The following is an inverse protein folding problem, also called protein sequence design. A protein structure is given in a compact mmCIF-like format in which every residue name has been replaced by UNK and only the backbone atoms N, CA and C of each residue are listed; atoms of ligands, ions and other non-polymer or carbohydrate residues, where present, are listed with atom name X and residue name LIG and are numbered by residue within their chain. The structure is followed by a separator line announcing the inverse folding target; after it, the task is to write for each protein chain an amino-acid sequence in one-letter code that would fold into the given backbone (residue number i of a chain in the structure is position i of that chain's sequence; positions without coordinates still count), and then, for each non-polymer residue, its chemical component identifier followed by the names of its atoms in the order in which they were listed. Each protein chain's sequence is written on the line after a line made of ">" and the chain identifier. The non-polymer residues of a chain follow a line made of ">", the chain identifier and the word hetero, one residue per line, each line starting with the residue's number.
data_IF_794834990894
#
_entry.id   IF_794834990894
#
_cell.length_a   1.000
_cell.length_b   1.000
_cell.length_c   1.000
_cell.angle_alpha   90.00
_cell.angle_beta   90.00
_cell.angle_gamma   90.00
#
_symmetry.space_group_name_H-M   'P 1'
#
loop_
_entity.id
_entity.type
_entity.pdbx_description
1 polymer ?
#
# COMPACT_ATOMS: atom_id res chain seq x y z
N UNK A 1 -39.64 -9.67 6.17
CA UNK A 1 -38.24 -9.38 5.11
C UNK A 1 -37.14 -10.00 5.63
N UNK A 2 -36.61 -11.29 5.76
CA UNK A 2 -35.11 -11.71 5.77
C UNK A 2 -34.38 -10.72 5.31
N UNK A 3 -33.16 -10.04 6.10
CA UNK A 3 -32.37 -9.39 5.92
C UNK A 3 -31.83 -10.45 5.21
N UNK A 4 -31.10 -9.74 3.45
CA UNK A 4 -30.06 -10.69 2.93
C UNK A 4 -28.68 -10.15 2.97
N UNK A 5 -27.91 -10.72 3.72
CA UNK A 5 -26.58 -10.25 4.43
C UNK A 5 -25.82 -9.65 2.80
N UNK A 6 -25.72 -8.62 2.33
CA UNK A 6 -24.71 -7.88 1.73
C UNK A 6 -23.33 -8.19 1.87
N UNK A 7 -22.67 -9.01 1.04
CA UNK A 7 -21.44 -9.30 0.50
C UNK A 7 -20.39 -8.28 0.84
N UNK A 8 -19.62 -8.85 1.46
CA UNK A 8 -18.52 -7.65 1.22
C UNK A 8 -17.81 -7.01 0.01
N UNK A 9 -17.61 -7.87 -0.81
CA UNK A 9 -17.31 -7.71 -2.10
C UNK A 9 -18.38 -6.82 -3.04
N UNK A 10 -18.99 -6.58 -2.70
CA UNK A 10 -20.28 -6.03 -3.36
C UNK A 10 -20.12 -4.31 -2.58
N UNK A 11 -20.27 -4.30 -1.62
CA UNK A 11 -19.74 -2.93 -0.87
C UNK A 11 -18.37 -2.52 -1.28
N UNK A 12 -17.72 -3.13 -1.46
CA UNK A 12 -16.43 -2.31 -2.18
C UNK A 12 -16.43 -2.17 -3.48
N UNK A 13 -17.10 -2.70 -4.73
CA UNK A 13 -17.48 -2.04 -5.42
C UNK A 13 -18.74 -1.29 -5.74
N UNK A 14 -19.67 -0.99 -4.46
CA UNK A 14 -20.57 0.15 -4.14
C UNK A 14 -19.70 1.79 -4.03
N UNK A 15 -18.48 1.13 -3.40
CA UNK A 15 -17.70 2.39 -2.65
C UNK A 15 -17.03 2.73 -4.22
N UNK A 16 -16.46 2.03 -4.75
CA UNK A 16 -15.29 2.30 -6.13
C UNK A 16 -16.63 3.26 -7.23
N UNK A 17 -17.75 2.73 -7.46
CA UNK A 17 -18.70 3.47 -7.70
C UNK A 17 -18.96 4.81 -7.84
N UNK A 18 -19.32 4.55 -6.51
CA UNK A 18 -19.52 6.13 -6.21
C UNK A 18 -18.29 7.24 -5.87
N UNK A 19 -17.19 6.58 -5.85
CA UNK A 19 -15.76 7.51 -6.14
C UNK A 19 -15.53 7.63 -6.99
N UNK A 20 -16.17 6.95 -8.54
CA UNK A 20 -16.61 7.32 -10.08
C UNK A 20 -17.67 8.60 -9.87
N UNK A 21 -18.30 8.62 -9.06
CA UNK A 21 -19.45 9.93 -9.53
C UNK A 21 -20.42 9.27 -10.29
N UNK A 22 -20.62 7.87 -10.09
CA UNK A 22 -21.50 7.32 -10.56
C UNK A 22 -23.18 7.75 -9.22
N UNK A 23 -24.18 7.61 -10.21
CA UNK A 23 -25.47 8.10 -8.81
C UNK A 23 -26.06 6.97 -8.37
N UNK A 24 -26.22 7.19 -6.89
CA UNK A 24 -26.79 6.02 -6.02
C UNK A 24 -27.56 5.23 -6.91
N UNK A 25 -28.53 5.80 -7.84
CA UNK A 25 -29.82 5.48 -8.22
C UNK A 25 -29.14 4.09 -8.94
N UNK A 26 -28.49 4.70 -10.06
CA UNK A 26 -27.72 3.43 -11.07
C UNK A 26 -27.03 2.49 -9.89
N UNK A 27 -26.39 2.68 -9.41
CA UNK A 27 -25.63 1.74 -8.18
C UNK A 27 -26.44 1.27 -7.66
N UNK A 28 -27.70 1.48 -7.16
CA UNK A 28 -28.55 0.35 -6.60
C UNK A 28 -29.24 -0.58 -7.31
N UNK A 29 -29.07 0.31 -9.04
CA UNK A 29 -30.13 -0.72 -10.05
C UNK A 29 -28.68 -1.84 -10.45
N UNK A 30 -27.49 -1.69 -10.27
CA UNK A 30 -26.50 -2.30 -11.06
C UNK A 30 -26.43 -3.43 -10.11
N UNK A 31 -26.68 -3.54 -8.79
CA UNK A 31 -26.04 -4.24 -7.64
C UNK A 31 -27.32 -4.47 -6.94
N UNK A 32 -28.20 -4.50 -7.74
CA UNK A 32 -30.21 -5.24 -7.05
C UNK A 32 -30.04 -4.80 -5.77
N UNK A 33 -29.58 -3.65 -4.61
CA UNK A 33 -29.66 -3.25 -3.65
C UNK A 33 -30.13 -2.26 -3.26
N UNK A 34 -31.03 -1.71 -2.37
CA UNK A 34 -31.60 -0.47 -1.98
C UNK A 34 -30.96 0.51 -2.35
N UNK A 35 -31.89 1.36 -2.11
CA UNK A 35 -30.79 3.08 -2.02
C UNK A 35 -30.68 3.72 -0.55
N UNK A 36 -31.35 2.65 0.38
CA UNK A 36 -31.02 3.15 1.31
C UNK A 36 -29.97 2.04 2.17
N UNK A 37 -29.39 0.80 1.54
CA UNK A 37 -28.61 0.34 1.63
C UNK A 37 -27.24 0.90 0.83
N UNK A 38 -27.52 1.32 -0.26
CA UNK A 38 -26.12 2.24 -0.81
C UNK A 38 -25.72 3.47 -0.03
N UNK A 39 -26.96 4.09 0.54
CA UNK A 39 -26.49 4.95 1.37
C UNK A 39 -26.19 4.81 2.82
N UNK A 40 -26.26 3.66 3.09
CA UNK A 40 -25.40 3.23 4.63
C UNK A 40 -24.40 2.68 4.10
N UNK A 41 -23.74 2.15 3.04
CA UNK A 41 -22.81 1.97 2.54
C UNK A 41 -21.45 2.63 2.65
N UNK A 42 -21.86 4.06 1.75
CA UNK A 42 -21.15 4.90 1.76
C UNK A 42 -21.12 5.87 2.81
N UNK A 43 -21.54 5.94 3.65
CA UNK A 43 -21.79 6.66 5.15
C UNK A 43 -20.75 5.92 5.82
N UNK A 44 -20.48 4.86 6.23
CA UNK A 44 -19.78 3.92 6.81
C UNK A 44 -18.56 3.95 6.30
N UNK A 45 -18.55 3.72 5.16
CA UNK A 45 -16.96 3.81 4.52
C UNK A 45 -16.68 5.11 4.80
N UNK A 46 -17.24 6.32 4.78
CA UNK A 46 -16.31 7.69 5.18
C UNK A 46 -15.84 7.67 6.57
N UNK A 47 -16.43 7.00 7.17
CA UNK A 47 -16.04 6.90 8.40
C UNK A 47 -14.46 5.84 8.95
N UNK A 48 -14.82 4.59 7.91
CA UNK A 48 -13.83 3.65 8.35
C UNK A 48 -12.40 4.04 7.40
N UNK A 49 -12.66 5.10 6.11
CA UNK A 49 -11.10 5.17 5.79
C UNK A 49 -10.37 6.48 6.30
N UNK A 50 -11.16 7.12 7.00
CA UNK A 50 -10.25 8.22 7.95
C UNK A 50 -9.49 7.13 8.84
N UNK A 51 -9.65 5.90 9.60
CA UNK A 51 -8.85 5.22 9.98
C UNK A 51 -7.80 4.16 9.19
N UNK A 52 -8.22 3.94 8.30
CA UNK A 52 -7.59 2.74 7.09
C UNK A 52 -6.45 3.50 6.31
N UNK A 53 -6.53 5.22 6.03
CA UNK A 53 -5.68 5.72 5.35
C UNK A 53 -4.16 6.17 6.39
N UNK A 54 -4.35 6.61 7.89
CA UNK A 54 -3.80 6.62 9.03
C UNK A 54 -2.92 5.82 9.25
N UNK A 55 -3.18 4.38 9.05
CA UNK A 55 -2.13 3.45 8.96
C UNK A 55 -1.57 2.73 8.14
N UNK A 56 -1.75 3.07 6.81
CA UNK A 56 -1.09 3.27 5.57
C UNK A 56 0.37 4.27 5.24
N UNK A 57 0.14 4.93 5.89
CA UNK A 57 0.93 6.18 5.87
C UNK A 57 2.29 6.39 6.88
N UNK A 58 2.43 5.62 8.00
CA UNK A 58 2.74 5.40 9.22
C UNK A 58 3.80 4.16 8.81
N UNK A 59 3.54 3.35 8.05
CA UNK A 59 3.64 1.72 7.90
C UNK A 59 5.21 2.66 6.61
N UNK A 60 4.53 3.25 5.44
CA UNK A 60 5.42 3.81 4.30
C UNK A 60 6.81 4.81 4.73
N UNK A 61 6.53 5.26 5.75
CA UNK A 61 7.56 6.14 6.05
C UNK A 61 8.71 5.42 6.85
N UNK A 62 8.21 4.10 7.77
CA UNK A 62 9.46 3.62 8.28
C UNK A 62 10.12 2.97 7.09
N UNK A 63 9.22 1.83 6.29
CA UNK A 63 9.94 1.22 5.11
C UNK A 63 10.90 2.06 4.77
N UNK A 64 10.41 3.47 4.30
CA UNK A 64 11.63 4.31 3.74
C UNK A 64 12.58 4.31 3.88
N UNK A 65 12.64 4.78 5.51
CA UNK A 65 13.88 4.91 6.31
C UNK A 65 14.48 3.98 6.31
N UNK A 66 13.80 2.15 6.04
CA UNK A 66 14.51 1.51 6.61
C UNK A 66 15.68 0.62 5.07
N UNK A 67 14.82 1.55 3.99
CA UNK A 67 15.35 1.30 2.36
C UNK A 67 16.87 2.13 2.19
N UNK A 68 16.63 3.89 2.55
CA UNK A 68 17.14 4.63 2.67
C UNK A 68 18.76 4.03 3.28
N UNK A 69 18.30 3.19 4.90
CA UNK A 69 19.78 2.61 5.64
C UNK A 69 20.11 1.62 4.76
N UNK A 70 19.71 0.49 4.40
CA UNK A 70 20.31 -0.34 3.97
C UNK A 70 20.89 0.11 2.58
N UNK A 71 20.34 1.28 2.06
CA UNK A 71 21.40 2.10 0.13
C UNK A 71 22.52 2.30 0.99
N UNK A 72 22.35 2.94 2.07
CA UNK A 72 24.16 3.60 2.50
C UNK A 72 24.98 2.41 3.04
N UNK A 73 24.22 1.26 3.87
CA UNK A 73 25.22 0.24 4.19
C UNK A 73 25.65 -0.16 2.88
N UNK A 74 25.25 -0.77 1.81
CA UNK A 74 25.56 -1.57 0.84
C UNK A 74 26.81 -0.45 0.09
N UNK A 75 26.65 0.70 -0.01
CA UNK A 75 27.41 2.13 -0.42
C UNK A 75 29.09 2.10 -0.12
N UNK A 76 28.70 1.72 1.48
CA UNK A 76 29.82 1.14 2.76
C UNK A 76 30.54 0.05 2.59
N UNK A 77 29.80 -0.88 1.48
CA UNK A 77 30.82 -2.47 1.59
C UNK A 77 31.15 -2.40 0.57
N UNK A 78 30.84 -1.44 -0.09
CA UNK A 78 31.07 -2.02 -2.04
C UNK A 78 32.76 -0.84 -1.97
N UNK A 79 32.60 0.34 -1.29
CA UNK A 79 33.49 0.38 -0.96
C UNK A 79 34.88 0.01 -0.25
N UNK A 80 34.47 -0.59 0.88
CA UNK A 80 35.37 -1.49 1.36
C UNK A 80 35.66 -2.71 0.91
N UNK A 81 34.85 -3.37 -0.17
CA UNK A 81 35.22 -4.43 -1.03
C UNK A 81 36.26 -3.38 -2.21
N UNK A 82 36.15 -2.87 -2.74
CA UNK A 82 37.24 -1.67 -3.28
C UNK A 82 38.62 -1.78 -2.89
N UNK A 83 38.31 -1.17 -1.52
CA UNK A 83 39.74 -1.01 -0.96
C UNK A 83 40.50 -2.72 -0.87
N UNK A 84 39.83 -3.42 -0.04
CA UNK A 84 40.43 -5.17 0.24
C UNK A 84 40.53 -5.17 -1.11
N UNK A 85 39.93 -5.78 -2.34
CA UNK A 85 40.71 -5.72 -3.72
C UNK A 85 42.05 -5.32 -4.33
N UNK A 86 42.62 -4.01 -3.96
CA UNK A 86 43.30 -3.15 -3.90
C UNK A 86 44.82 -3.91 -3.56
N UNK A 87 43.78 -3.87 -1.75
CA UNK A 87 45.08 -4.30 -1.25
C UNK A 87 45.52 -5.75 -1.49
N UNK A 88 44.95 -6.67 -2.14
CA UNK A 88 45.24 -7.69 -2.58
C UNK A 88 45.78 -7.81 -3.83
N UNK A 89 45.56 -6.84 -4.39
CA UNK A 89 46.73 -7.00 -5.93
C UNK A 89 47.59 -6.01 -5.67
N UNK A 90 47.77 -5.55 -4.63
CA UNK A 90 49.52 -5.14 -4.21
C UNK A 90 50.06 -6.02 -3.50
N UNK A 91 49.66 -6.83 -2.88
CA UNK A 91 50.16 -8.21 -1.97
C UNK A 91 50.54 -9.03 -2.54
N UNK A 92 49.30 -9.24 -4.19
CA UNK A 92 50.06 -9.86 -5.00
C UNK A 92 50.99 -9.76 -6.09
N UNK A 93 51.93 -8.69 -6.07
CA UNK A 93 52.65 -8.19 -6.91
C UNK A 93 54.42 -7.90 -6.33
N UNK A 94 54.56 -8.18 -5.35
CA UNK A 94 55.88 -8.45 -4.73
C UNK A 94 56.29 -9.84 -5.24
N UNK A 95 57.57 -9.29 -5.60
CA UNK A 95 58.43 -10.46 -6.86
C UNK A 95 59.36 -10.92 -5.29
N UNK A 96 59.23 -12.47 -5.41
CA UNK A 96 60.53 -12.96 -4.54
C UNK A 96 61.82 -12.61 -4.82
#
# INVERSE_FOLDING_TARGET
>A
MARKKIDETTKQEVIKAHANGVSRKKIAEKFGISLSSVSRIVKREGQQHSQEKGIQTKGKTERQKRIEDLERRIAILDKKILELEAQKRAQKRVPR
#
